data_IF_323572068663
#
_entry.id   IF_323572068663
#
_cell.length_a   1.000
_cell.length_b   1.000
_cell.length_c   1.000
_cell.angle_alpha   90.00
_cell.angle_beta   90.00
_cell.angle_gamma   90.00
#
_symmetry.space_group_name_H-M   'P 1'
#
loop_
_entity.id
_entity.type
_entity.pdbx_description
1 polymer ?
#
# COMPACT_ATOMS: atom_id res chain seq x y z
N UNK A 1 19.36 10.48 -3.79
CA UNK A 1 17.17 10.21 -3.52
C UNK A 1 17.66 8.49 -3.16
N UNK A 2 17.63 8.65 -1.94
CA UNK A 2 17.49 6.95 -1.48
C UNK A 2 16.53 6.64 -2.48
N UNK A 3 17.08 4.82 -3.19
CA UNK A 3 16.17 4.32 -3.95
C UNK A 3 14.63 4.12 -3.70
N UNK A 4 14.01 4.66 -2.48
CA UNK A 4 12.19 4.34 -2.22
C UNK A 4 12.22 5.83 -1.53
N UNK A 5 12.77 6.65 -2.30
CA UNK A 5 11.53 8.08 -1.53
C UNK A 5 10.93 8.63 -3.16
N UNK A 6 9.44 8.53 -3.20
CA UNK A 6 8.95 9.53 -3.75
C UNK A 6 8.43 10.63 -4.08
N UNK A 7 8.18 11.33 -4.85
CA UNK A 7 8.14 12.81 -4.21
C UNK A 7 6.37 13.12 -5.38
N UNK A 8 5.71 13.73 -5.24
CA UNK A 8 4.38 14.01 -6.06
C UNK A 8 4.16 15.32 -5.43
N UNK A 9 4.38 16.41 -6.64
CA UNK A 9 4.18 17.56 -6.73
C UNK A 9 3.05 18.22 -6.50
N UNK A 10 2.29 19.30 -5.94
CA UNK A 10 0.90 20.04 -5.90
C UNK A 10 1.30 21.61 -6.36
N UNK A 11 0.88 22.15 -7.21
CA UNK A 11 0.66 23.17 -7.86
C UNK A 11 -0.27 24.27 -6.99
N UNK A 12 -0.35 23.98 -5.60
CA UNK A 12 -1.30 24.77 -4.81
C UNK A 12 -0.13 25.14 -3.54
N UNK A 13 -0.70 26.15 -2.89
CA UNK A 13 -0.77 26.16 -1.08
C UNK A 13 -0.87 25.13 -0.52
N UNK A 14 -0.31 25.00 0.42
CA UNK A 14 0.11 23.97 1.44
C UNK A 14 -1.19 24.06 2.30
N UNK A 15 -2.25 25.11 2.38
CA UNK A 15 -3.13 24.93 3.34
C UNK A 15 -4.27 24.31 2.26
N UNK A 16 -4.27 25.00 0.90
CA UNK A 16 -4.96 24.10 -0.25
C UNK A 16 -4.87 22.65 -0.23
N UNK A 17 -3.76 22.27 -0.16
CA UNK A 17 -3.55 20.58 -0.38
C UNK A 17 -4.10 19.47 1.05
N UNK A 18 -3.45 20.87 2.36
CA UNK A 18 -4.33 20.01 3.08
C UNK A 18 -5.69 20.30 3.08
N UNK A 19 -6.72 20.99 3.07
CA UNK A 19 -7.74 20.58 2.87
C UNK A 19 -8.43 19.52 1.53
N UNK A 20 -7.38 19.31 0.62
CA UNK A 20 -8.26 18.25 -0.14
C UNK A 20 -7.82 16.98 -0.14
N UNK A 21 -6.23 16.99 0.93
CA UNK A 21 -6.22 15.49 1.78
C UNK A 21 -7.36 15.58 3.05
N UNK A 22 -7.88 16.03 3.38
CA UNK A 22 -8.75 16.10 4.74
C UNK A 22 -10.05 15.93 4.19
N UNK A 23 -10.24 15.99 2.51
CA UNK A 23 -11.54 15.38 1.91
C UNK A 23 -11.29 13.99 1.46
N UNK A 24 -9.80 13.54 1.30
CA UNK A 24 -10.31 11.87 1.12
C UNK A 24 -9.99 11.05 2.15
N UNK A 25 -10.09 11.74 3.76
CA UNK A 25 -10.97 11.20 4.45
C UNK A 25 -11.98 10.05 4.52
N UNK A 26 -12.56 8.74 5.21
CA UNK A 26 -13.14 7.84 5.05
C UNK A 26 -14.60 8.26 4.70
N UNK A 27 -15.30 9.59 4.72
CA UNK A 27 -16.73 9.70 4.79
C UNK A 27 -17.00 9.88 3.59
N UNK A 28 -15.83 10.44 2.36
CA UNK A 28 -16.17 10.19 0.83
C UNK A 28 -15.94 9.51 -0.27
N UNK A 29 -15.41 8.09 0.46
CA UNK A 29 -15.27 6.68 -0.84
C UNK A 29 -16.83 6.78 -1.51
N UNK A 30 -16.59 7.17 -2.37
CA UNK A 30 -17.60 6.95 -3.92
C UNK A 30 -17.95 6.00 -4.17
N UNK A 31 -19.10 5.47 -4.01
CA UNK A 31 -19.42 3.78 -3.87
C UNK A 31 -19.75 3.56 -5.36
N UNK A 32 -18.88 4.16 -6.40
CA UNK A 32 -18.74 3.65 -8.25
C UNK A 32 -17.49 2.68 -8.06
N UNK A 33 -16.35 2.74 -7.25
CA UNK A 33 -15.16 1.97 -7.68
C UNK A 33 -15.28 1.06 -6.45
N UNK A 34 -14.26 0.10 -6.66
CA UNK A 34 -14.37 -1.48 -5.64
C UNK A 34 -13.21 -0.75 -5.10
N UNK A 35 -12.02 0.08 -5.33
CA UNK A 35 -10.86 0.48 -4.20
C UNK A 35 -10.28 2.30 -4.59
N UNK A 36 -10.34 2.69 -3.55
CA UNK A 36 -10.28 4.62 -3.43
C UNK A 36 -9.01 4.56 -2.90
N UNK A 37 -8.63 5.59 -2.82
CA UNK A 37 -7.53 6.15 -1.65
C UNK A 37 -8.14 6.55 -0.58
N UNK A 38 -7.60 6.47 0.18
CA UNK A 38 -7.55 7.36 1.65
C UNK A 38 -6.51 7.75 2.18
N UNK A 39 -6.78 9.04 3.10
CA UNK A 39 -5.39 9.41 3.92
C UNK A 39 -5.44 9.74 5.12
N UNK A 40 -4.78 9.10 5.55
CA UNK A 40 -4.80 9.67 7.18
C UNK A 40 -3.62 10.79 7.34
N UNK A 41 -3.89 12.07 8.29
CA UNK A 41 -3.26 12.91 8.20
C UNK A 41 -3.08 13.45 9.99
N UNK A 42 -1.70 13.39 9.85
CA UNK A 42 -1.41 13.99 11.75
C UNK A 42 -0.54 15.52 11.18
N UNK A 43 -0.98 16.16 11.56
CA UNK A 43 0.06 17.77 11.21
C UNK A 43 0.71 17.43 9.85
N UNK A 44 2.26 17.79 9.34
CA UNK A 44 2.53 17.30 8.37
C UNK A 44 3.05 16.37 7.46
N UNK A 45 2.62 15.30 8.55
CA UNK A 45 3.08 13.28 8.37
C UNK A 45 1.33 13.49 7.70
N UNK A 46 1.62 12.08 6.53
CA UNK A 46 0.32 11.35 5.95
C UNK A 46 0.74 9.97 6.12
N UNK A 47 -0.32 9.43 5.53
CA UNK A 47 -0.34 7.70 5.58
C UNK A 47 -1.80 7.67 4.59
N UNK A 48 -1.40 7.16 3.32
CA UNK A 48 -2.52 7.31 1.96
C UNK A 48 -2.24 5.64 2.22
N UNK A 49 -3.86 4.85 2.26
CA UNK A 49 -3.77 3.48 1.97
C UNK A 49 -4.81 3.18 1.05
N UNK A 50 -5.02 1.89 0.74
CA UNK A 50 -6.29 1.80 -0.47
C UNK A 50 -7.41 0.74 0.77
N UNK A 51 -8.75 1.78 0.12
CA UNK A 51 -9.81 1.16 0.83
C UNK A 51 -10.65 0.53 -0.47
N UNK A 52 -11.08 -0.84 -0.27
CA UNK A 52 -11.87 -1.49 -0.65
C UNK A 52 -13.89 -1.19 0.01
N UNK A 53 -14.43 -1.15 -0.82
CA UNK A 53 -15.74 -1.23 -0.68
C UNK A 53 -16.24 -2.77 -1.00
N UNK A 54 -16.31 -3.29 -0.15
CA UNK A 54 -16.44 -5.22 -0.44
C UNK A 54 -18.40 -4.88 -1.41
N UNK A 55 -18.64 -5.20 -2.35
CA UNK A 55 -19.62 -5.09 -2.82
C UNK A 55 -20.44 -6.63 -2.55
N UNK A 56 -21.26 -6.83 -2.06
CA UNK A 56 -22.26 -7.76 -1.47
C UNK A 56 -22.08 -8.66 -2.58
N UNK A 57 -20.81 -9.72 -2.48
CA UNK A 57 -21.12 -11.24 -3.22
C UNK A 57 -19.23 -11.66 -3.57
N UNK A 58 -18.74 -10.43 -2.67
CA UNK A 58 -17.28 -11.45 -2.54
C UNK A 58 -16.91 -11.62 -0.59
N UNK A 59 -16.54 -12.69 -0.20
CA UNK A 59 -16.72 -13.27 1.03
C UNK A 59 -16.46 -12.81 2.19
N UNK A 60 -16.37 -11.28 2.34
CA UNK A 60 -16.12 -10.17 3.33
C UNK A 60 -17.25 -9.35 3.10
N UNK A 61 -17.97 -9.20 4.21
CA UNK A 61 -19.67 -8.80 4.11
C UNK A 61 -19.02 -7.65 4.71
N UNK A 62 -17.65 -6.87 5.28
CA UNK A 62 -17.50 -5.46 5.77
C UNK A 62 -16.62 -4.74 4.75
N UNK A 63 -17.12 -2.87 5.06
CA UNK A 63 -15.89 -2.35 4.67
C UNK A 63 -14.31 -2.25 5.13
N UNK A 64 -14.08 -2.29 4.45
CA UNK A 64 -12.39 -3.19 4.91
C UNK A 64 -11.30 -1.83 4.53
N UNK A 65 -10.32 -1.16 5.35
CA UNK A 65 -9.04 -0.38 5.20
C UNK A 65 -7.87 -1.59 4.46
N UNK A 66 -7.87 -1.58 3.59
CA UNK A 66 -6.31 -2.39 3.21
C UNK A 66 -5.44 -1.56 3.53
N UNK A 67 -5.05 -1.92 4.85
CA UNK A 67 -3.58 -1.27 5.24
C UNK A 67 -2.10 -2.19 5.00
N UNK A 68 -2.32 -3.33 3.95
CA UNK A 68 -1.39 -4.03 3.82
C UNK A 68 -0.26 -3.53 3.02
N UNK A 69 0.26 -2.35 2.53
CA UNK A 69 0.78 -1.61 1.96
C UNK A 69 0.32 -0.21 1.87
N UNK A 70 1.00 0.72 2.38
CA UNK A 70 0.40 2.26 2.39
C UNK A 70 2.11 2.87 1.87
N UNK A 71 1.53 4.19 1.91
CA UNK A 71 2.72 5.45 1.63
C UNK A 71 2.46 6.14 2.90
N UNK A 72 4.10 6.81 3.53
CA UNK A 72 4.18 7.22 4.31
C UNK A 72 4.93 8.45 3.97
N UNK A 73 4.45 9.67 4.35
CA UNK A 73 5.58 10.73 3.78
C UNK A 73 4.94 12.13 4.92
N UNK A 74 5.56 12.80 4.31
CA UNK A 74 5.36 14.47 4.73
C UNK A 74 5.15 15.39 3.85
N UNK A 75 4.32 16.69 4.25
CA UNK A 75 4.17 17.82 3.26
C UNK A 75 5.00 18.69 3.53
N UNK A 76 6.04 19.24 2.17
CA UNK A 76 6.72 20.34 2.53
C UNK A 76 6.02 21.32 1.09
N UNK A 77 6.61 22.54 1.87
CA UNK A 77 6.08 23.82 0.81
C UNK A 77 7.57 24.85 0.29
N UNK A 78 6.73 24.77 -0.79
CA UNK A 78 8.63 25.41 -1.63
C UNK A 78 7.66 26.69 -2.41
N UNK A 79 7.66 28.11 -1.80
CA UNK A 79 7.14 29.27 -1.98
C UNK A 79 5.94 29.42 -2.12
N UNK A 80 4.97 29.28 -3.33
CA UNK A 80 3.63 29.25 -3.64
C UNK A 80 2.89 27.99 -3.97
N UNK A 81 3.81 26.86 -3.67
CA UNK A 81 3.89 25.46 -4.35
C UNK A 81 3.92 24.55 -3.31
N UNK A 82 2.91 23.43 -2.98
CA UNK A 82 3.70 22.36 -1.89
C UNK A 82 3.95 21.04 -2.96
N UNK A 83 4.63 19.97 -1.76
CA UNK A 83 4.90 18.42 -2.54
C UNK A 83 5.08 17.56 -1.36
N UNK A 84 4.83 16.45 -1.60
CA UNK A 84 3.96 15.17 -0.33
C UNK A 84 6.23 14.44 -0.84
N UNK A 85 6.70 14.05 0.01
CA UNK A 85 7.79 13.29 -0.02
C UNK A 85 7.94 11.88 1.24
N UNK A 86 8.28 11.05 0.59
CA UNK A 86 7.59 9.40 1.10
C UNK A 86 8.25 8.43 1.13
N UNK A 87 7.71 7.22 1.40
CA UNK A 87 8.09 6.17 0.91
C UNK A 87 7.23 4.61 0.83
N UNK A 88 6.98 3.60 0.24
CA UNK A 88 6.38 2.76 0.44
C UNK A 88 6.38 2.04 2.12
N UNK A 89 5.61 1.48 2.62
CA UNK A 89 5.78 0.82 3.86
C UNK A 89 4.82 -0.70 3.80
N UNK A 90 5.27 -1.45 4.27
CA UNK A 90 4.59 -2.51 4.41
C UNK A 90 3.79 -2.86 5.91
N UNK A 91 2.38 -2.60 6.29
CA UNK A 91 1.95 -2.90 7.33
C UNK A 91 2.05 -3.91 7.95
N UNK A 92 1.77 -4.01 9.46
CA UNK A 92 2.28 -5.26 10.53
C UNK A 92 1.78 -6.20 10.19
N UNK A 93 0.42 -6.46 9.96
CA UNK A 93 -0.15 -7.23 9.45
C UNK A 93 0.54 -8.15 8.30
N UNK A 94 0.87 -7.61 7.05
CA UNK A 94 1.70 -7.95 6.03
C UNK A 94 3.24 -8.60 6.61
N UNK A 95 3.45 -8.12 7.60
CA UNK A 95 4.86 -8.74 7.91
C UNK A 95 4.72 -9.77 8.46
N UNK A 96 4.00 -9.76 9.80
CA UNK A 96 4.09 -10.55 10.09
C UNK A 96 3.24 -12.55 9.82
N UNK A 97 2.46 -11.93 8.40
CA UNK A 97 2.17 -13.04 7.54
C UNK A 97 3.30 -13.78 6.72
N UNK A 98 3.96 -12.64 6.50
CA UNK A 98 5.47 -12.96 5.47
C UNK A 98 6.16 -14.16 5.87
N UNK A 99 6.31 -13.73 7.41
CA UNK A 99 7.66 -14.40 8.92
C UNK A 99 6.58 -16.37 8.73
N UNK A 100 5.46 -15.62 9.12
CA UNK A 100 4.53 -16.85 9.28
C UNK A 100 4.65 -18.04 7.83
N UNK A 101 4.30 -17.17 7.00
CA UNK A 101 3.95 -17.99 5.46
C UNK A 101 5.79 -18.36 5.17
N UNK A 102 6.68 -17.83 5.72
CA UNK A 102 7.96 -18.08 5.30
C UNK A 102 8.29 -19.60 6.08
N UNK A 103 8.10 -19.85 7.57
CA UNK A 103 8.13 -20.54 9.04
C UNK A 103 7.36 -21.60 7.94
N UNK A 104 6.23 -21.51 7.74
CA UNK A 104 5.88 -22.58 7.21
C UNK A 104 6.02 -23.55 5.92
N UNK A 105 6.42 -22.63 4.85
CA UNK A 105 7.23 -22.85 3.95
C UNK A 105 8.51 -23.67 4.13
N UNK A 106 9.04 -23.29 5.57
CA UNK A 106 10.47 -23.92 5.52
C UNK A 106 10.21 -25.26 6.27
N UNK A 107 8.90 -25.68 7.28
CA UNK A 107 8.77 -26.71 7.69
C UNK A 107 8.04 -28.07 6.78
N UNK A 108 7.84 -28.08 5.64
CA UNK A 108 7.78 -28.78 4.64
C UNK A 108 9.28 -29.89 4.20
N UNK A 109 9.52 -28.88 3.93
CA UNK A 109 11.21 -29.17 3.94
C UNK A 109 11.58 -30.37 4.47
N UNK A 110 11.97 -29.41 6.04
CA UNK A 110 11.96 -30.68 6.78
C UNK A 110 11.63 -31.66 7.45
N UNK A 111 10.46 -31.98 7.29
CA UNK A 111 9.19 -33.34 7.44
C UNK A 111 9.51 -34.21 6.19
N UNK A 112 9.65 -33.57 4.93
CA UNK A 112 10.28 -34.11 3.99
C UNK A 112 11.46 -35.36 4.08
N UNK A 113 12.68 -34.65 4.57
CA UNK A 113 13.80 -34.96 4.95
C UNK A 113 13.69 -36.02 6.01
N UNK A 114 13.09 -36.06 6.67
CA UNK A 114 12.68 -37.05 8.19
C UNK A 114 11.95 -38.54 7.53
N UNK A 115 11.33 -38.29 6.51
CA UNK A 115 10.64 -38.98 6.03
C UNK A 115 11.07 -40.05 4.58
N UNK A 116 12.35 -39.41 4.30
CA UNK A 116 13.25 -40.38 3.21
C UNK A 116 12.40 -39.72 1.39
N UNK A 117 11.52 -39.06 1.78
CA UNK A 117 11.13 -38.72 -0.08
C UNK A 117 12.54 -37.36 -0.55
N UNK A 118 12.42 -37.71 -1.69
CA UNK A 118 13.73 -37.01 -2.62
C UNK A 118 12.83 -35.15 -2.67
N UNK A 119 13.64 -34.52 -1.60
CA UNK A 119 13.60 -33.25 -1.31
C UNK A 119 13.36 -32.26 -2.45
N UNK A 120 13.86 -32.41 -3.47
CA UNK A 120 14.05 -31.50 -4.37
C UNK A 120 13.01 -30.81 -4.91
N UNK A 121 11.55 -30.78 -4.67
CA UNK A 121 10.62 -29.83 -5.01
C UNK A 121 10.53 -29.63 -4.24
N UNK A 122 10.38 -29.68 -2.76
CA UNK A 122 10.25 -29.01 -1.81
C UNK A 122 10.91 -27.97 -1.33
N UNK A 123 12.12 -27.86 -1.38
CA UNK A 123 13.09 -26.58 -1.32
C UNK A 123 12.54 -25.80 -2.24
N UNK A 124 12.15 -25.65 -3.25
CA UNK A 124 11.21 -24.24 -3.97
C UNK A 124 10.29 -23.96 -3.26
N UNK A 125 9.69 -24.79 -2.80
CA UNK A 125 8.54 -23.95 -1.79
C UNK A 125 8.19 -22.73 -1.23
N UNK A 126 9.88 -22.30 -0.45
CA UNK A 126 9.94 -21.18 0.14
C UNK A 126 10.49 -19.93 -0.98
N UNK A 127 10.97 -20.53 -1.95
CA UNK A 127 11.94 -19.87 -3.21
C UNK A 127 10.42 -19.18 -4.17
N UNK A 128 9.19 -19.90 -4.28
CA UNK A 128 8.09 -19.68 -4.73
C UNK A 128 7.22 -18.92 -3.80
N UNK A 129 7.36 -19.51 -2.42
CA UNK A 129 6.81 -18.34 -1.61
C UNK A 129 7.25 -16.55 -1.53
N UNK A 130 8.63 -16.79 -1.24
CA UNK A 130 9.46 -15.50 -1.48
C UNK A 130 8.60 -14.44 -3.16
N UNK A 131 8.89 -15.60 -3.98
CA UNK A 131 8.68 -14.59 -5.48
C UNK A 131 7.24 -14.40 -5.43
N UNK A 132 5.88 -15.08 -4.87
CA UNK A 132 4.69 -14.55 -4.82
C UNK A 132 4.56 -13.62 -3.94
N UNK A 133 4.99 -13.04 -3.15
CA UNK A 133 5.01 -12.05 -1.42
C UNK A 133 5.47 -10.98 -2.51
N UNK A 134 7.20 -10.81 -3.46
CA UNK A 134 7.25 -9.89 -3.70
C UNK A 134 6.22 -9.27 -5.34
N UNK A 135 5.88 -10.18 -6.12
CA UNK A 135 4.70 -9.69 -6.94
C UNK A 135 3.64 -9.39 -6.50
N UNK A 136 3.30 -9.32 -5.38
CA UNK A 136 2.24 -8.79 -4.46
C UNK A 136 2.67 -7.77 -3.73
N UNK A 137 3.80 -7.72 -3.56
CA UNK A 137 3.74 -6.20 -2.74
C UNK A 137 4.12 -5.27 -3.96
N UNK A 138 4.63 -5.65 -4.99
CA UNK A 138 5.02 -4.35 -5.99
C UNK A 138 3.25 -4.20 -6.99
N UNK A 139 2.65 -5.41 -7.38
CA UNK A 139 1.53 -4.90 -7.44
C UNK A 139 0.11 -3.60 -6.58
N UNK A 140 0.38 -3.97 -5.07
CA UNK A 140 -0.21 -3.31 -4.71
C UNK A 140 0.33 -1.82 -4.29
N UNK A 141 1.83 -1.50 -4.43
CA UNK A 141 2.31 -0.43 -4.30
C UNK A 141 1.69 0.37 -5.92
N UNK A 142 1.90 -0.16 -6.44
CA UNK A 142 1.38 0.20 -8.21
C UNK A 142 -0.07 0.68 -8.05
N UNK A 143 -0.77 -0.12 -7.61
CA UNK A 143 -2.23 0.39 -7.42
C UNK A 143 -2.22 1.70 -6.31
N UNK A 144 -1.88 1.65 -5.44
CA UNK A 144 -1.72 2.69 -4.64
C UNK A 144 -0.88 4.13 -5.18
N UNK A 145 0.40 3.92 -5.94
CA UNK A 145 0.86 4.89 -6.31
C UNK A 145 0.41 5.88 -7.93
N UNK A 146 -1.00 4.84 -8.89
CA UNK A 146 -1.43 5.05 -9.38
C UNK A 146 -2.84 6.13 -8.91
N UNK A 147 -3.32 5.50 -7.51
CA UNK A 147 -3.92 6.32 -6.99
C UNK A 147 -3.90 7.99 -6.60
N UNK A 148 -2.58 7.43 -5.96
CA UNK A 148 -1.86 9.30 -5.50
C UNK A 148 -1.67 9.62 -6.76
N UNK A 149 -0.88 9.35 -8.16
CA UNK A 149 -0.88 10.49 -9.42
C UNK A 149 -2.19 11.13 -9.59
N UNK A 150 -3.58 10.07 -10.07
CA UNK A 150 -5.01 10.53 -9.54
C UNK A 150 -5.15 11.67 -9.26
N UNK A 151 -5.00 11.73 -7.88
CA UNK A 151 -5.28 12.42 -7.04
C UNK A 151 -4.39 14.01 -7.22
N UNK A 152 -2.67 14.05 -7.64
CA UNK A 152 -1.67 14.95 -7.92
C UNK A 152 -2.25 15.92 -9.37
N UNK A 153 -2.55 14.71 -10.27
CA UNK A 153 -3.42 15.47 -11.78
C UNK A 153 -4.93 16.26 -11.05
N UNK A 154 -5.54 15.86 -10.33
CA UNK A 154 -6.93 16.14 -9.98
C UNK A 154 -6.66 17.37 -9.66
N UNK A 155 -5.95 17.14 -8.19
CA UNK A 155 -5.29 18.74 -7.77
C UNK A 155 -4.64 19.85 -8.36
N UNK A 156 -3.86 19.49 -9.11
CA UNK A 156 -3.05 20.40 -10.55
C UNK A 156 -4.08 21.10 -11.48
N UNK A 157 -5.24 20.51 -11.77
CA UNK A 157 -6.24 20.54 -12.90
C UNK A 157 -7.57 21.58 -12.30
N UNK A 158 -7.63 21.82 -11.36
CA UNK A 158 -8.68 22.59 -10.21
C UNK A 158 -7.90 23.96 -9.65
N UNK A 159 -7.03 24.13 -10.10
CA UNK A 159 -6.70 25.49 -9.62
C UNK A 159 -6.31 26.26 -10.98
#
# INVERSE_FOLDING_TARGET
MNKGNHRFDFNCSKNTLITELDKLKVVNADNSTDTNLLCRRINNKIKFMLYTNNTPGTYATHKGVLDTYNFEGEIFEKESTSYISGSFKSGSGTKFFIVFGFIFSLMFPIMGIFDGFVVRELLFVPAIFLGCMIIFKKNNENRLLKKIREFEEKVNLHI
#
